data_IF_364957430656
#
_entry.id   IF_364957430656
#
_cell.length_a   1.000
_cell.length_b   1.000
_cell.length_c   1.000
_cell.angle_alpha   90.00
_cell.angle_beta   90.00
_cell.angle_gamma   90.00
#
_symmetry.space_group_name_H-M   'P 1'
#
loop_
_entity.id
_entity.type
_entity.pdbx_description
1 polymer ?
#
# COMPACT_ATOMS: atom_id res chain seq x y z
N UNK A 1 5.04 -8.28 -19.40
CA UNK A 1 4.27 -8.03 -18.13
C UNK A 1 4.28 -7.06 -17.53
N UNK A 2 3.78 -5.71 -17.33
CA UNK A 2 4.17 -4.64 -15.93
C UNK A 2 4.46 -2.92 -16.70
N UNK A 3 3.98 -2.88 -17.77
CA UNK A 3 3.50 -1.55 -18.74
C UNK A 3 2.41 -0.71 -18.49
N UNK A 4 1.41 -1.57 -17.94
CA UNK A 4 0.25 -1.20 -17.57
C UNK A 4 -0.13 -1.27 -16.30
N UNK A 5 -0.49 -0.39 -15.38
CA UNK A 5 -0.96 -0.54 -14.29
C UNK A 5 -2.15 0.29 -13.70
N UNK A 6 -3.51 -0.33 -13.55
CA UNK A 6 -4.56 0.17 -12.80
C UNK A 6 -4.26 0.51 -11.15
N UNK A 7 -4.33 1.94 -10.71
CA UNK A 7 -4.20 2.20 -9.67
C UNK A 7 -5.58 2.98 -8.90
N UNK A 8 -5.41 2.92 -7.67
CA UNK A 8 -6.93 3.46 -6.77
C UNK A 8 -6.42 4.82 -6.77
N UNK A 9 -7.35 5.76 -7.10
CA UNK A 9 -6.94 7.62 -6.59
C UNK A 9 -7.40 7.21 -4.59
N UNK A 10 -6.82 8.23 -4.34
CA UNK A 10 -6.88 8.85 -3.08
C UNK A 10 -7.23 10.18 -3.09
N UNK A 11 -7.75 10.32 -1.38
CA UNK A 11 -8.23 12.29 -1.60
C UNK A 11 -8.91 12.56 -2.58
N UNK A 12 -9.87 11.87 -3.33
CA UNK A 12 -10.71 12.32 -4.15
C UNK A 12 -11.99 13.25 -3.99
N UNK A 13 -12.30 13.98 -5.15
CA UNK A 13 -12.79 15.49 -4.69
C UNK A 13 -14.61 14.78 -4.67
N UNK A 14 -15.40 15.40 -4.28
CA UNK A 14 -16.89 15.32 -4.32
C UNK A 14 -17.49 14.52 -5.88
N UNK A 15 -18.46 13.79 -5.08
CA UNK A 15 -19.30 13.04 -6.54
C UNK A 15 -19.50 14.51 -7.79
N UNK A 16 -19.66 15.26 -7.13
CA UNK A 16 -20.14 16.28 -8.43
C UNK A 16 -18.93 16.98 -8.73
N UNK A 17 -17.42 16.90 -8.95
CA UNK A 17 -16.65 16.64 -9.29
C UNK A 17 -16.36 15.60 -10.43
N UNK A 18 -15.95 14.74 -10.13
CA UNK A 18 -16.08 13.47 -10.69
C UNK A 18 -16.67 12.46 -11.59
N UNK A 19 -18.36 13.15 -11.33
CA UNK A 19 -19.07 12.35 -12.46
C UNK A 19 -19.28 13.58 -13.88
N UNK A 20 -18.39 14.87 -13.57
CA UNK A 20 -18.29 15.33 -15.10
C UNK A 20 -17.50 14.55 -16.18
N UNK A 21 -16.48 13.96 -15.53
CA UNK A 21 -16.06 12.64 -16.35
C UNK A 21 -16.34 11.55 -16.64
N UNK A 22 -15.79 11.07 -17.67
CA UNK A 22 -16.81 9.89 -18.20
C UNK A 22 -15.31 8.21 -17.84
N UNK A 23 -15.69 7.46 -17.20
CA UNK A 23 -14.63 6.37 -17.69
C UNK A 23 -14.06 6.30 -19.17
N UNK A 24 -12.76 6.05 -19.33
CA UNK A 24 -12.34 6.17 -20.42
C UNK A 24 -11.84 7.26 -20.92
N UNK A 25 -11.97 8.60 -20.24
CA UNK A 25 -11.44 9.79 -20.26
C UNK A 25 -9.85 9.98 -19.97
N UNK A 26 -9.31 10.20 -20.89
CA UNK A 26 -7.66 11.09 -20.76
C UNK A 26 -7.59 12.25 -19.54
N UNK A 27 -6.69 11.29 -18.40
CA UNK A 27 -6.00 12.83 -17.32
C UNK A 27 -4.78 12.67 -17.49
N UNK A 28 -4.13 13.92 -16.78
CA UNK A 28 -2.95 14.15 -16.72
C UNK A 28 -2.01 13.73 -16.15
N UNK A 29 -1.01 13.30 -15.44
CA UNK A 29 -0.33 12.92 -14.51
C UNK A 29 0.56 13.89 -14.27
N UNK A 30 0.34 14.86 -12.63
CA UNK A 30 1.08 16.11 -12.13
C UNK A 30 2.13 15.66 -11.60
N UNK A 31 3.06 16.12 -11.05
CA UNK A 31 3.89 15.60 -10.44
C UNK A 31 3.81 16.67 -9.00
N UNK A 32 3.39 16.39 -8.09
CA UNK A 32 3.52 17.43 -6.69
C UNK A 32 4.13 16.88 -5.55
N UNK A 33 5.50 17.47 -5.95
CA UNK A 33 6.35 16.82 -4.17
C UNK A 33 6.68 15.71 -4.94
N UNK A 34 6.44 14.77 -3.26
CA UNK A 34 6.76 13.14 -3.84
C UNK A 34 5.28 12.34 -4.01
N UNK A 35 4.19 13.07 -4.50
CA UNK A 35 2.81 12.96 -5.17
C UNK A 35 2.83 12.94 -6.23
N UNK A 36 1.87 12.30 -7.03
CA UNK A 36 1.51 12.02 -8.39
C UNK A 36 0.07 12.78 -8.45
N UNK A 37 -0.24 14.15 -8.63
CA UNK A 37 -2.17 14.56 -8.87
C UNK A 37 -2.23 13.97 -10.22
N UNK A 38 -3.91 13.55 -10.23
CA UNK A 38 -4.25 13.50 -11.29
C UNK A 38 -5.78 14.38 -11.46
N UNK A 39 -5.00 15.35 -12.49
CA UNK A 39 -5.82 16.19 -13.39
C UNK A 39 -6.79 15.98 -14.53
N UNK A 40 -7.89 16.47 -14.64
CA UNK A 40 -8.80 16.28 -15.59
C UNK A 40 -8.34 17.09 -16.95
N UNK A 41 -8.81 17.25 -18.43
CA UNK A 41 -8.55 18.31 -18.99
C UNK A 41 -8.53 19.53 -19.14
N UNK A 42 -9.20 19.87 -17.83
CA UNK A 42 -9.82 21.26 -17.32
C UNK A 42 -8.83 21.67 -16.27
N UNK A 43 -7.41 21.25 -15.98
CA UNK A 43 -6.81 20.98 -14.70
C UNK A 43 -7.59 20.91 -13.13
N UNK A 44 -8.82 20.32 -13.54
CA UNK A 44 -9.62 20.00 -12.18
C UNK A 44 -8.53 18.72 -11.08
N UNK A 45 -8.34 18.88 -10.04
CA UNK A 45 -8.30 17.77 -9.83
C UNK A 45 -8.90 16.91 -9.28
N UNK A 46 -8.52 15.89 -9.66
CA UNK A 46 -9.48 14.52 -9.81
C UNK A 46 -8.92 13.34 -8.01
N UNK A 47 -7.67 14.17 -7.53
CA UNK A 47 -7.46 13.07 -6.72
C UNK A 47 -5.90 12.69 -7.21
N UNK A 48 -5.35 12.20 -6.27
CA UNK A 48 -4.01 11.62 -6.03
C UNK A 48 -3.73 9.82 -6.10
N UNK A 49 -2.91 9.09 -6.93
CA UNK A 49 -2.05 8.33 -6.59
C UNK A 49 -1.46 8.04 -5.09
N UNK A 50 -1.69 6.34 -4.56
CA UNK A 50 -1.15 6.03 -4.32
C UNK A 50 -0.07 6.22 -3.52
N UNK A 51 1.08 6.76 -2.48
CA UNK A 51 2.24 7.40 -2.54
C UNK A 51 3.19 6.42 -2.77
N UNK A 52 2.78 4.95 -2.50
CA UNK A 52 4.00 4.18 -2.83
C UNK A 52 4.11 3.66 -4.32
N UNK A 53 2.68 4.00 -5.22
CA UNK A 53 2.70 3.98 -6.47
C UNK A 53 3.23 5.47 -7.10
N UNK A 54 2.83 6.30 -6.48
CA UNK A 54 3.11 7.64 -6.87
C UNK A 54 4.69 7.77 -7.08
N UNK A 55 5.54 7.29 -6.00
CA UNK A 55 6.71 7.89 -5.74
C UNK A 55 7.62 6.53 -6.69
N UNK A 56 6.90 5.60 -7.40
CA UNK A 56 7.93 4.90 -8.04
C UNK A 56 7.81 5.11 -9.04
N UNK A 57 6.70 6.09 -9.69
CA UNK A 57 6.13 6.63 -11.27
C UNK A 57 7.37 7.96 -11.24
N UNK A 58 6.90 8.63 -10.55
CA UNK A 58 8.00 9.78 -10.36
C UNK A 58 9.19 9.45 -10.53
N UNK A 59 9.76 8.43 -10.06
CA UNK A 59 11.40 7.68 -10.33
C UNK A 59 11.34 7.26 -12.26
N UNK A 60 10.45 6.77 -12.54
CA UNK A 60 10.46 6.67 -14.10
C UNK A 60 10.72 7.70 -15.04
N UNK A 61 9.15 8.68 -14.43
CA UNK A 61 9.24 9.71 -15.28
C UNK A 61 10.40 10.66 -14.76
N UNK A 62 10.95 10.51 -14.31
CA UNK A 62 11.90 11.14 -14.08
C UNK A 62 13.81 10.11 -14.83
N UNK A 63 13.33 9.39 -14.99
CA UNK A 63 14.47 8.59 -15.91
C UNK A 63 13.82 8.48 -17.50
N UNK A 64 13.03 9.31 -18.02
CA UNK A 64 12.60 9.92 -19.23
C UNK A 64 11.74 9.11 -19.79
N UNK A 65 11.12 8.00 -19.13
CA UNK A 65 9.18 7.34 -19.42
C UNK A 65 8.24 8.27 -19.95
N UNK A 66 7.70 7.76 -20.31
CA UNK A 66 6.23 8.28 -20.79
C UNK A 66 5.33 7.69 -20.84
N UNK A 67 4.22 8.03 -19.97
CA UNK A 67 2.84 7.49 -19.70
C UNK A 67 1.62 8.06 -19.99
N UNK A 68 0.80 7.24 -20.23
CA UNK A 68 -0.94 8.05 -20.60
C UNK A 68 -2.14 7.56 -19.39
N UNK A 69 -2.47 8.23 -19.06
CA UNK A 69 -3.39 7.51 -18.29
C UNK A 69 -4.92 8.02 -18.53
N UNK A 70 -5.82 7.30 -17.98
CA UNK A 70 -7.20 7.30 -18.25
C UNK A 70 -7.92 6.50 -16.85
N UNK A 71 -9.32 7.44 -16.95
CA UNK A 71 -9.99 7.12 -15.77
C UNK A 71 -10.67 5.99 -16.38
N UNK A 72 -10.75 4.89 -15.15
CA UNK A 72 -11.29 3.61 -15.10
C UNK A 72 -12.51 3.63 -14.24
N UNK A 73 -12.62 4.51 -13.15
CA UNK A 73 -13.92 4.52 -12.31
C UNK A 73 -13.84 5.79 -11.68
N UNK A 74 -15.17 6.69 -11.76
CA UNK A 74 -15.13 7.39 -11.49
C UNK A 74 -15.91 8.00 -10.12
N UNK A 75 -16.22 6.80 -9.55
CA UNK A 75 -16.94 6.77 -8.19
C UNK A 75 -15.98 7.05 -7.05
N UNK A 76 -16.14 8.44 -6.29
CA UNK A 76 -15.14 8.79 -4.99
C UNK A 76 -14.67 7.78 -4.03
N UNK A 77 -15.39 6.74 -3.61
CA UNK A 77 -14.83 5.91 -2.79
C UNK A 77 -13.96 4.62 -3.94
N UNK A 78 -13.79 4.27 -4.68
CA UNK A 78 -13.23 3.53 -5.49
C UNK A 78 -13.16 3.94 -7.18
N UNK A 79 -12.60 5.28 -6.87
CA UNK A 79 -11.93 5.73 -8.34
C UNK A 79 -10.69 5.50 -8.76
N UNK A 80 -10.68 5.32 -10.08
CA UNK A 80 -9.27 3.93 -10.33
C UNK A 80 -8.60 4.92 -11.74
N UNK A 81 -7.41 4.69 -11.82
CA UNK A 81 -6.82 5.49 -13.43
C UNK A 81 -6.17 3.97 -14.19
N UNK A 82 -5.63 4.13 -15.16
CA UNK A 82 -5.05 2.94 -15.45
C UNK A 82 -3.74 3.93 -16.42
N UNK A 83 -2.76 3.23 -15.74
CA UNK A 83 -2.16 3.93 -16.32
C UNK A 83 -1.20 3.23 -16.82
N UNK A 84 -0.80 4.08 -18.61
CA UNK A 84 0.09 2.51 -19.35
C UNK A 84 1.40 3.50 -20.06
N UNK A 85 2.35 2.74 -20.06
CA UNK A 85 3.64 3.30 -20.28
C UNK A 85 3.48 3.45 -22.27
N UNK A 86 3.41 4.91 -22.97
CA UNK A 86 3.84 5.22 -23.69
C UNK A 86 5.55 5.30 -24.34
N UNK A 87 6.26 5.62 -24.12
CA UNK A 87 7.50 5.87 -24.27
C UNK A 87 8.52 4.47 -22.96
N UNK A 88 9.23 4.26 -23.35
CA UNK A 88 10.54 3.39 -22.51
C UNK A 88 11.62 4.02 -22.75
N UNK A 89 12.55 4.78 -22.21
CA UNK A 89 13.93 5.10 -21.87
C UNK A 89 14.49 4.39 -21.90
N UNK A 90 15.86 4.27 -22.37
CA UNK A 90 17.05 3.10 -22.19
C UNK A 90 17.82 2.84 -21.23
N UNK A 91 17.51 3.88 -20.26
CA UNK A 91 18.07 3.99 -18.67
C UNK A 91 17.04 2.87 -18.08
N UNK A 92 15.74 2.67 -18.54
CA UNK A 92 15.14 2.11 -17.68
C UNK A 92 14.54 0.74 -18.13
N UNK A 93 15.34 0.46 -19.00
CA UNK A 93 15.24 -1.06 -19.68
C UNK A 93 15.07 -2.07 -18.70
N UNK A 94 14.64 -2.73 -18.79
CA UNK A 94 14.26 -3.95 -17.73
C UNK A 94 13.70 -3.78 -16.44
N UNK A 95 13.21 -2.26 -16.62
CA UNK A 95 12.61 -2.30 -14.80
C UNK A 95 11.19 -2.41 -15.29
N UNK A 96 10.20 -2.55 -13.92
CA UNK A 96 8.44 -2.70 -14.14
C UNK A 96 8.52 -1.43 -13.23
N UNK A 97 7.12 -0.66 -14.23
CA UNK A 97 7.11 0.26 -13.53
C UNK A 97 5.85 -0.13 -12.75
N UNK A 98 4.79 -1.09 -12.61
CA UNK A 98 3.85 -1.44 -12.03
C UNK A 98 4.13 -2.66 -11.29
N UNK A 99 4.56 -3.07 -10.79
CA UNK A 99 5.24 -5.15 -10.14
C UNK A 99 3.46 -5.17 -9.71
N UNK A 100 2.92 -6.22 -9.93
CA UNK A 100 1.78 -6.90 -9.11
C UNK A 100 0.42 -6.28 -9.74
N UNK A 101 0.35 -5.42 -10.40
CA UNK A 101 -1.04 -4.53 -11.17
C UNK A 101 -1.47 -5.83 -11.88
N UNK A 102 -0.72 -6.40 -12.72
CA UNK A 102 -1.88 -7.40 -13.56
C UNK A 102 -1.95 -8.61 -12.69
N UNK A 103 -1.82 -8.62 -11.66
CA UNK A 103 -3.04 -9.67 -11.20
C UNK A 103 -4.52 -9.72 -10.90
N UNK A 104 -4.87 -10.28 -11.67
CA UNK A 104 -6.33 -9.66 -10.45
C UNK A 104 -6.27 -10.89 -9.45
N UNK A 105 -6.69 -9.78 -7.97
CA UNK A 105 -6.80 -10.72 -6.53
C UNK A 105 -7.60 -12.11 -6.99
N UNK A 106 -7.22 -13.00 -7.43
CA UNK A 106 -6.93 -14.44 -7.77
C UNK A 106 -7.10 -14.65 -6.55
N UNK A 107 -8.23 -14.38 -5.68
CA UNK A 107 -8.77 -15.15 -4.15
C UNK A 107 -7.86 -16.87 -4.37
N UNK A 108 -7.32 -16.48 -3.73
CA UNK A 108 -6.91 -18.44 -3.46
C UNK A 108 -7.71 -18.88 -2.85
N UNK A 109 -8.78 -19.77 -3.28
CA UNK A 109 -9.78 -20.73 -2.36
C UNK A 109 -8.25 -21.41 -1.78
N UNK A 110 -8.01 -21.23 -0.23
CA UNK A 110 -6.89 -22.25 0.35
C UNK A 110 -8.17 -23.51 0.31
N UNK A 111 -7.89 -24.63 0.05
CA UNK A 111 -8.57 -25.62 -0.39
C UNK A 111 -7.78 -26.42 0.23
N UNK A 112 -7.93 -26.76 1.27
CA UNK A 112 -6.73 -27.21 2.79
C UNK A 112 -7.10 -29.16 1.79
N UNK A 113 -7.07 -29.62 0.77
CA UNK A 113 -7.35 -30.53 0.74
C UNK A 113 -6.18 -31.84 0.86
N UNK A 114 -6.60 -32.55 1.85
CA UNK A 114 -6.80 -33.83 1.98
C UNK A 114 -7.94 -34.50 1.57
N UNK A 115 -8.40 -34.91 0.53
CA UNK A 115 -9.77 -35.55 0.05
C UNK A 115 -9.45 -37.04 0.76
N UNK A 116 -10.19 -37.41 0.63
CA UNK A 116 -10.87 -38.69 1.50
C UNK A 116 -10.46 -39.97 -0.11
N UNK A 117 -9.43 -41.08 1.07
CA UNK A 117 -9.62 -42.15 0.07
C UNK A 117 -9.99 -43.03 0.54
N UNK A 118 -11.43 -43.43 0.05
CA UNK A 118 -11.95 -44.50 1.14
C UNK A 118 -12.58 -45.20 -0.24
N UNK A 119 -11.61 -46.92 -0.12
CA UNK A 119 -11.95 -47.74 -0.67
C UNK A 119 -10.97 -48.79 -0.96
N UNK A 120 -11.22 -49.90 0.27
CA UNK A 120 -10.04 -51.38 0.35
C UNK A 120 -9.57 -51.92 1.61
N UNK A 121 -10.26 -52.23 2.36
CA UNK A 121 -10.06 -53.20 3.27
C UNK A 121 -9.72 -53.43 4.67
N UNK A 122 -10.40 -53.67 5.48
CA UNK A 122 -10.27 -54.66 6.52
C UNK A 122 -9.00 -53.84 7.83
N UNK A 123 -10.14 -54.27 9.06
CA UNK A 123 -10.03 -54.16 10.35
C UNK A 123 -8.87 -53.50 11.06
N UNK A 124 -9.35 -52.48 12.19
CA UNK A 124 -9.42 -53.21 13.43
C UNK A 124 -9.21 -51.72 14.31
N UNK A 125 -10.14 -52.38 15.25
CA UNK A 125 -11.13 -51.25 16.44
C UNK A 125 -10.09 -51.30 17.31
N UNK A 126 -9.90 -49.98 18.58
CA UNK A 126 -8.86 -50.05 19.41
C UNK A 126 -8.37 -49.03 19.98
N UNK A 127 -9.25 -47.80 20.82
CA UNK A 127 -9.59 -46.74 21.94
C UNK A 127 -8.32 -46.86 22.60
N UNK A 128 -7.68 -46.00 23.01
CA UNK A 128 -6.89 -45.38 23.97
C UNK A 128 -5.82 -45.27 24.07
N UNK A 129 -4.72 -44.11 24.75
CA UNK A 129 -5.28 -43.14 25.74
C UNK A 129 -3.92 -42.49 25.66
N UNK A 130 -3.55 -41.13 26.05
CA UNK A 130 -2.35 -40.09 26.84
C UNK A 130 -1.20 -40.17 26.06
N UNK A 131 -0.56 -39.22 25.99
CA UNK A 131 0.92 -39.21 26.15
C UNK A 131 0.74 -37.70 26.76
N UNK A 132 0.20 -37.58 27.57
CA UNK A 132 1.10 -35.84 28.19
C UNK A 132 2.40 -35.92 28.17
N UNK A 133 2.80 -34.20 28.53
CA UNK A 133 4.15 -33.97 28.31
C UNK A 133 5.42 -33.76 27.41
N UNK A 134 5.80 -33.12 27.19
CA UNK A 134 6.23 -31.44 27.91
C UNK A 134 6.56 -30.59 26.95
N UNK A 135 6.08 -29.21 27.84
CA UNK A 135 6.47 -27.57 26.67
C UNK A 135 8.02 -27.36 27.60
N UNK A 136 8.72 -27.04 26.13
CA UNK A 136 9.61 -26.35 26.51
C UNK A 136 9.74 -24.92 24.69
N UNK A 137 9.34 -23.58 25.72
CA UNK A 137 10.13 -23.17 26.42
C UNK A 137 11.44 -22.15 25.89
N UNK A 138 10.54 -21.31 24.75
CA UNK A 138 11.46 -19.86 24.67
C UNK A 138 10.64 -19.18 25.38
N UNK A 139 11.07 -18.29 25.63
CA UNK A 139 10.30 -16.93 26.75
C UNK A 139 10.28 -15.67 26.17
N UNK A 140 9.26 -14.46 26.49
CA UNK A 140 9.87 -12.91 25.55
C UNK A 140 10.80 -12.52 26.34
N UNK A 141 10.92 -11.18 25.84
CA UNK A 141 11.77 -10.15 26.65
C UNK A 141 12.74 -10.22 25.94
N UNK A 142 13.07 -8.87 25.46
CA UNK A 142 13.24 -7.65 26.23
C UNK A 142 13.25 -6.13 24.70
N UNK A 143 12.49 -5.32 25.55
CA UNK A 143 13.04 -3.64 25.14
C UNK A 143 14.05 -3.50 25.40
N UNK A 144 14.25 -2.31 24.36
CA UNK A 144 15.35 -1.30 24.69
C UNK A 144 15.09 -0.04 23.85
N UNK A 145 15.00 0.90 24.47
CA UNK A 145 14.85 2.03 23.43
C UNK A 145 15.94 3.04 23.32
N UNK A 146 16.87 2.65 23.24
CA UNK A 146 18.46 3.21 22.88
C UNK A 146 18.48 3.22 21.10
N UNK A 147 17.70 3.00 20.52
CA UNK A 147 18.02 3.49 18.74
C UNK A 147 17.79 5.06 18.86
N UNK A 148 16.90 5.95 19.86
CA UNK A 148 16.52 7.19 19.65
C UNK A 148 17.15 8.28 19.79
N UNK A 149 18.29 7.54 20.57
CA UNK A 149 19.05 8.89 21.14
C UNK A 149 20.00 8.75 20.19
N UNK A 150 20.35 8.08 19.57
CA UNK A 150 22.06 8.17 18.29
C UNK A 150 21.55 8.98 16.98
N UNK A 151 20.68 8.76 16.63
CA UNK A 151 20.08 9.72 15.23
C UNK A 151 19.64 11.03 16.23
N UNK A 152 19.58 11.95 17.12
CA UNK A 152 19.71 13.44 17.71
C UNK A 152 21.13 13.86 17.72
N UNK A 153 22.27 12.94 18.11
CA UNK A 153 23.68 13.47 18.33
C UNK A 153 24.23 13.84 16.63
N UNK A 154 23.91 13.14 16.00
CA UNK A 154 24.53 13.45 14.42
C UNK A 154 23.59 14.44 13.70
N UNK A 155 22.64 14.97 14.10
CA UNK A 155 22.18 16.18 13.62
C UNK A 155 22.01 17.62 14.44
N UNK A 156 22.96 17.39 15.31
CA UNK A 156 23.45 18.95 16.06
C UNK A 156 21.96 20.09 16.44
N UNK A 157 21.05 19.19 16.97
CA UNK A 157 19.90 19.86 17.04
C UNK A 157 19.93 20.18 19.02
N UNK A 158 20.23 21.14 19.78
CA UNK A 158 20.24 21.45 20.74
C UNK A 158 18.81 21.22 21.25
N UNK A 159 18.60 20.00 22.38
CA UNK A 159 17.73 19.75 23.06
C UNK A 159 16.63 21.10 23.45
N UNK A 160 15.72 21.33 23.00
CA UNK A 160 14.67 22.04 23.43
C UNK A 160 13.76 22.35 24.95
N UNK A 161 14.18 22.68 26.25
CA UNK A 161 13.64 22.28 27.45
C UNK A 161 12.38 22.57 27.14
N UNK A 162 11.61 21.89 27.31
CA UNK A 162 9.67 21.80 26.99
C UNK A 162 9.80 22.02 29.02
N UNK A 163 9.79 22.86 29.19
CA UNK A 163 9.20 23.42 30.60
C UNK A 163 7.54 22.94 30.81
N UNK A 164 7.26 22.10 31.70
CA UNK A 164 5.91 21.09 31.98
C UNK A 164 5.15 22.75 32.66
N UNK A 165 3.61 22.21 32.51
CA UNK A 165 2.92 22.95 32.79
C UNK A 165 2.61 22.85 34.49
N UNK A 166 2.55 23.54 35.61
CA UNK A 166 2.10 23.29 36.85
C UNK A 166 1.09 22.86 36.78
N UNK A 167 0.43 21.49 37.25
CA UNK A 167 -0.97 21.30 37.64
C UNK A 167 -1.49 22.11 39.02
N UNK A 168 -2.12 23.31 38.59
CA UNK A 168 -3.07 24.00 39.76
C UNK A 168 -3.60 23.18 40.37
N UNK A 169 -3.44 22.61 41.87
CA UNK A 169 -4.74 21.82 42.73
C UNK A 169 -5.76 23.27 43.03
N UNK A 170 -7.30 22.78 43.11
CA UNK A 170 -8.54 23.50 43.30
C UNK A 170 -8.53 23.47 44.67
N UNK A 171 -8.38 24.69 45.48
CA UNK A 171 -8.60 24.93 46.59
C UNK A 171 -10.19 25.27 46.47
N UNK A 172 -10.52 24.03 47.57
CA UNK A 172 -12.22 24.40 47.85
C UNK A 172 -12.27 24.91 49.16
N UNK A 173 -13.36 26.20 48.74
CA UNK A 173 -13.83 27.08 50.20
C UNK A 173 -14.85 26.07 50.81
#
# INVERSE_FOLDING_TARGET
MGKTGIVRLINTPSVAILSRYSPGAEVQLHPAGELVAVQGSDKELLGFLEPKVGRRLLSFLRGGNQYMATLVATDPQNAKVAIRETYQHPSMAGKVPFPGSHRPAETRPYIRGTFFRQAGGDEEEGLLEDMEDESEGIKPEASDEEEATEILEEAGIDRLEVEEPEEEEPEEE
#
